data_IF_634035162167
#
_entry.id   IF_634035162167
#
_cell.length_a   1.000
_cell.length_b   1.000
_cell.length_c   1.000
_cell.angle_alpha   90.00
_cell.angle_beta   90.00
_cell.angle_gamma   90.00
#
_symmetry.space_group_name_H-M   'P 1'
#
loop_
_entity.id
_entity.type
_entity.pdbx_description
1 polymer ?
#
# COMPACT_ATOMS: atom_id res chain seq x y z
N UNK A 1 -13.81 19.21 -3.99
CA UNK A 1 -12.55 19.60 -3.36
C UNK A 1 -11.65 18.02 -3.29
N UNK A 2 -10.47 18.19 -4.35
CA UNK A 2 -9.56 17.26 -4.27
C UNK A 2 -8.93 16.47 -2.40
N UNK A 3 -8.84 15.53 -2.88
CA UNK A 3 -8.06 15.01 -1.26
C UNK A 3 -6.50 16.10 -0.81
N UNK A 4 -6.09 16.84 -2.04
CA UNK A 4 -4.54 17.79 -1.99
C UNK A 4 -5.19 18.74 -1.01
N UNK A 5 -6.62 19.30 -1.53
CA UNK A 5 -6.92 20.78 -0.64
C UNK A 5 -7.49 20.61 0.48
N UNK A 6 -8.20 18.76 1.25
CA UNK A 6 -8.24 18.37 2.73
C UNK A 6 -7.37 18.47 3.22
N UNK A 7 -6.01 17.87 2.36
CA UNK A 7 -4.75 17.60 3.36
C UNK A 7 -3.82 18.63 3.53
N UNK A 8 -4.11 19.98 2.57
CA UNK A 8 -3.09 21.00 2.99
C UNK A 8 -1.98 21.14 2.53
N UNK A 9 -1.73 20.47 1.07
CA UNK A 9 -0.42 20.49 0.53
C UNK A 9 -0.25 21.46 -0.31
N UNK A 10 0.07 22.50 0.48
CA UNK A 10 0.03 23.98 -0.18
C UNK A 10 1.67 23.98 -0.63
N UNK A 11 1.63 24.24 -2.05
CA UNK A 11 2.92 24.12 -2.64
C UNK A 11 4.03 25.49 -2.33
N UNK A 12 5.25 25.29 -1.90
CA UNK A 12 6.05 25.91 -1.40
C UNK A 12 6.45 27.24 -1.89
N UNK A 13 6.28 28.65 -1.74
CA UNK A 13 6.74 29.74 -1.72
C UNK A 13 8.32 29.83 -1.58
N UNK A 14 9.06 30.58 -2.33
CA UNK A 14 10.76 30.79 -1.60
C UNK A 14 10.92 31.22 0.04
N UNK A 15 10.88 30.47 0.56
CA UNK A 15 11.25 30.86 2.29
C UNK A 15 12.50 29.88 2.61
N UNK A 16 13.13 30.27 3.61
CA UNK A 16 14.51 29.81 4.16
C UNK A 16 14.25 28.37 4.34
N UNK A 17 14.93 27.58 3.82
CA UNK A 17 15.28 25.99 4.02
C UNK A 17 14.88 25.70 5.80
N UNK A 18 14.06 25.24 6.19
CA UNK A 18 13.97 25.04 7.60
C UNK A 18 15.08 23.75 8.38
N UNK A 19 15.03 23.73 9.70
CA UNK A 19 15.88 22.49 9.62
C UNK A 19 15.50 21.21 9.25
N UNK A 20 14.45 21.09 9.54
CA UNK A 20 13.37 19.51 9.44
C UNK A 20 14.18 19.44 7.37
N UNK A 21 13.93 20.60 6.26
CA UNK A 21 14.62 20.65 5.39
C UNK A 21 15.48 19.98 4.37
N UNK A 22 16.59 20.43 6.10
CA UNK A 22 18.08 20.00 5.57
C UNK A 22 18.32 18.78 6.57
N UNK A 23 18.02 18.08 7.03
CA UNK A 23 17.83 16.74 7.95
C UNK A 23 17.03 15.96 6.44
N UNK A 24 15.90 15.83 5.67
CA UNK A 24 15.20 15.21 5.06
C UNK A 24 16.42 15.31 4.02
N UNK A 25 16.88 15.98 3.13
CA UNK A 25 18.23 16.00 2.03
C UNK A 25 19.13 15.30 2.30
N UNK A 26 19.90 15.25 3.56
CA UNK A 26 20.58 14.87 4.19
C UNK A 26 19.94 12.93 4.58
N UNK A 27 18.81 12.54 4.76
CA UNK A 27 18.38 10.99 5.32
C UNK A 27 18.13 10.62 3.65
N UNK A 28 17.61 11.32 2.67
CA UNK A 28 17.53 10.70 1.69
C UNK A 28 18.61 10.98 0.14
N UNK A 29 19.96 11.08 0.40
CA UNK A 29 20.57 11.18 -0.08
C UNK A 29 21.30 9.72 -0.15
N UNK A 30 21.21 9.15 -1.44
CA UNK A 30 22.01 7.83 -1.96
C UNK A 30 23.39 7.81 -1.85
N UNK A 31 24.09 9.07 -2.02
CA UNK A 31 25.19 9.72 -1.93
C UNK A 31 26.06 9.71 -0.71
N UNK A 32 25.37 9.89 0.89
CA UNK A 32 25.67 10.28 1.63
C UNK A 32 26.49 9.25 2.13
N UNK A 33 27.21 9.15 3.24
CA UNK A 33 27.60 8.01 4.40
C UNK A 33 26.87 7.78 5.42
N UNK A 34 26.83 6.68 5.53
CA UNK A 34 25.88 5.71 6.32
C UNK A 34 25.85 6.41 7.55
N UNK A 35 27.48 6.96 8.61
CA UNK A 35 27.05 7.57 9.40
C UNK A 35 26.53 8.97 9.31
N UNK A 36 26.25 9.55 8.39
CA UNK A 36 26.02 10.97 8.27
C UNK A 36 23.88 10.84 8.27
N UNK A 37 23.65 9.94 7.66
CA UNK A 37 22.09 9.48 7.46
C UNK A 37 22.18 8.92 9.02
N UNK A 38 22.63 7.90 9.44
CA UNK A 38 22.36 7.72 10.90
C UNK A 38 21.67 8.96 12.01
N UNK A 39 23.23 9.96 11.66
CA UNK A 39 23.14 11.21 12.44
C UNK A 39 21.62 11.95 12.04
N UNK A 40 21.07 12.23 10.69
CA UNK A 40 20.28 12.51 10.07
C UNK A 40 18.65 12.18 11.11
N UNK A 41 19.01 11.07 10.98
CA UNK A 41 17.66 10.43 11.25
C UNK A 41 17.47 10.71 12.87
N UNK A 42 18.61 10.23 14.01
CA UNK A 42 18.39 10.09 14.99
C UNK A 42 17.97 12.00 15.49
N UNK A 43 18.72 12.85 14.74
CA UNK A 43 18.32 14.52 15.13
C UNK A 43 16.93 14.70 14.59
N UNK A 44 16.40 13.89 13.32
CA UNK A 44 14.71 13.77 13.14
C UNK A 44 13.90 13.11 14.19
N UNK A 45 14.06 12.01 14.95
CA UNK A 45 13.74 11.38 15.75
C UNK A 45 13.73 11.97 17.24
N UNK A 46 14.58 12.88 17.14
CA UNK A 46 14.52 13.11 18.52
C UNK A 46 14.04 14.99 18.36
N UNK A 47 13.56 15.39 17.82
CA UNK A 47 13.40 16.77 17.38
C UNK A 47 11.84 16.77 17.14
N UNK A 48 11.15 15.55 16.43
CA UNK A 48 9.85 14.93 16.23
C UNK A 48 8.98 14.54 18.34
N UNK A 49 10.38 13.76 18.48
CA UNK A 49 9.67 13.32 20.15
C UNK A 49 9.74 14.42 20.97
N UNK A 50 10.39 15.91 20.94
CA UNK A 50 10.52 16.74 21.44
C UNK A 50 9.38 17.59 21.44
N UNK A 51 9.35 18.00 20.09
CA UNK A 51 7.98 18.59 19.74
C UNK A 51 6.95 17.79 20.17
N UNK A 52 6.57 16.72 19.83
CA UNK A 52 5.19 15.54 20.62
C UNK A 52 4.81 16.29 22.04
N UNK A 53 6.15 15.79 22.97
CA UNK A 53 5.97 16.24 23.55
C UNK A 53 5.65 17.50 24.76
N UNK A 54 5.86 18.66 23.94
CA UNK A 54 5.28 20.02 23.99
C UNK A 54 4.03 19.96 23.67
N UNK A 55 3.82 19.45 22.45
CA UNK A 55 2.41 19.27 22.30
C UNK A 55 1.42 18.85 23.19
N UNK A 56 2.14 17.77 23.57
CA UNK A 56 0.85 17.03 25.04
C UNK A 56 0.97 17.89 26.03
N UNK A 57 1.35 18.95 26.42
CA UNK A 57 1.55 19.86 27.74
C UNK A 57 0.26 20.99 27.21
N UNK A 58 -0.03 20.84 26.39
CA UNK A 58 -1.11 22.46 25.98
C UNK A 58 -2.47 21.26 25.61
N UNK A 59 -3.45 21.84 25.88
CA UNK A 59 -4.92 21.15 26.00
C UNK A 59 -5.42 20.40 24.69
N UNK A 60 -6.02 19.55 24.21
CA UNK A 60 -5.83 18.76 23.34
C UNK A 60 -7.14 19.30 22.33
N UNK A 61 -6.97 19.32 20.92
CA UNK A 61 -7.78 20.33 20.21
C UNK A 61 -7.25 21.95 20.05
N UNK A 62 -6.55 22.17 20.92
CA UNK A 62 -6.03 23.70 20.78
C UNK A 62 -5.24 23.42 19.46
N UNK A 63 -5.81 24.82 19.17
CA UNK A 63 -4.34 25.79 17.73
C UNK A 63 -3.08 25.65 18.02
N UNK A 64 -2.83 25.53 19.16
CA UNK A 64 -1.55 25.59 19.43
C UNK A 64 -0.70 24.16 19.35
N UNK A 65 -1.76 23.37 19.84
CA UNK A 65 -1.06 21.67 20.18
C UNK A 65 -1.30 21.29 18.59
N UNK A 66 -2.20 21.64 17.91
CA UNK A 66 -2.18 21.00 16.75
C UNK A 66 -0.80 21.47 15.91
N UNK A 67 -0.35 22.55 15.74
CA UNK A 67 0.57 23.10 14.89
C UNK A 67 2.09 22.63 15.44
N UNK A 68 1.97 21.91 16.95
CA UNK A 68 2.82 20.86 17.02
C UNK A 68 2.99 19.52 16.93
N UNK A 69 1.94 19.39 16.89
CA UNK A 69 1.55 17.87 16.59
C UNK A 69 1.78 17.82 14.87
N UNK A 70 1.72 18.73 14.01
CA UNK A 70 2.00 19.02 12.99
C UNK A 70 3.51 18.94 12.48
N UNK A 71 4.04 19.53 13.31
CA UNK A 71 5.59 19.53 13.05
C UNK A 71 6.46 18.39 13.66
N UNK A 72 6.18 18.10 14.64
CA UNK A 72 6.57 16.75 14.74
C UNK A 72 6.04 15.57 13.80
N UNK A 73 5.14 15.97 13.33
CA UNK A 73 4.55 14.71 12.30
C UNK A 73 5.56 14.89 10.79
N UNK A 74 5.67 16.48 10.60
CA UNK A 74 6.56 16.86 9.62
C UNK A 74 8.05 15.86 9.92
N UNK A 75 8.70 15.37 10.77
CA UNK A 75 9.31 15.04 11.11
C UNK A 75 9.77 13.66 10.94
N UNK A 76 8.62 12.81 11.17
CA UNK A 76 8.33 11.58 10.99
C UNK A 76 8.39 11.04 9.72
N UNK A 77 7.28 11.97 9.02
CA UNK A 77 7.33 12.18 7.31
C UNK A 77 8.35 12.16 6.88
N UNK A 78 9.31 12.78 6.99
CA UNK A 78 11.02 13.20 6.60
C UNK A 78 11.61 11.72 6.98
N UNK A 79 11.40 11.43 7.74
CA UNK A 79 11.91 9.77 8.21
C UNK A 79 11.42 8.41 7.43
N UNK A 80 10.17 9.16 7.32
CA UNK A 80 9.05 7.59 6.23
C UNK A 80 10.20 8.11 4.48
N UNK A 81 10.41 8.76 4.27
CA UNK A 81 10.52 8.85 3.45
C UNK A 81 12.41 8.54 3.17
N UNK A 82 13.10 7.93 4.16
CA UNK A 82 14.31 7.18 3.67
C UNK A 82 13.91 5.31 3.00
N UNK A 83 12.74 5.01 3.02
CA UNK A 83 12.58 3.93 2.65
C UNK A 83 12.02 3.73 1.26
N UNK A 84 12.31 5.09 0.73
CA UNK A 84 11.73 5.32 -0.86
C UNK A 84 12.78 5.20 -1.40
N UNK A 85 14.26 5.71 -0.73
CA UNK A 85 15.34 5.59 -1.09
C UNK A 85 16.10 4.28 -0.99
N UNK A 86 16.97 4.21 -2.08
CA UNK A 86 18.10 2.96 -2.22
C UNK A 86 19.76 3.36 -2.15
N UNK A 87 20.62 3.12 -0.97
CA UNK A 87 21.29 3.30 -0.68
C UNK A 87 22.80 2.64 -1.74
N UNK A 88 23.47 3.17 -2.26
CA UNK A 88 24.50 2.01 -3.63
C UNK A 88 25.58 1.01 -2.71
N UNK A 89 25.48 0.79 -1.20
CA UNK A 89 25.46 -0.38 -0.73
C UNK A 89 24.25 -0.92 0.10
N UNK A 90 23.79 -2.06 -0.81
CA UNK A 90 22.89 -2.55 -0.71
C UNK A 90 22.51 -3.07 0.98
N UNK A 91 23.54 -3.81 1.49
CA UNK A 91 23.84 -3.99 2.90
C UNK A 91 23.50 -3.18 4.09
N UNK A 92 24.32 -2.20 4.02
CA UNK A 92 23.79 -0.32 4.87
C UNK A 92 22.67 -0.06 4.79
N UNK A 93 21.97 -0.44 3.10
CA UNK A 93 20.54 0.04 2.89
C UNK A 93 19.55 -0.44 4.22
N UNK A 94 20.01 -1.94 3.87
CA UNK A 94 19.05 -2.77 4.69
C UNK A 94 19.37 -2.57 6.29
N UNK A 95 20.15 -2.34 6.74
CA UNK A 95 20.40 -2.11 8.25
C UNK A 95 19.70 -1.26 8.79
N UNK A 96 20.25 0.01 7.47
CA UNK A 96 19.66 1.53 8.05
C UNK A 96 17.86 1.57 7.97
N UNK A 97 17.31 0.79 7.11
CA UNK A 97 15.88 0.52 6.91
C UNK A 97 15.31 -0.57 8.08
N UNK A 98 16.06 -1.57 8.77
CA UNK A 98 15.85 -2.07 10.05
C UNK A 98 15.79 -1.50 10.52
N UNK A 99 16.76 -0.92 11.02
CA UNK A 99 17.05 -0.17 11.95
C UNK A 99 15.96 1.41 12.60
N UNK A 100 15.63 1.81 10.96
CA UNK A 100 14.56 2.91 11.34
C UNK A 100 13.28 2.56 11.83
N UNK A 101 12.94 0.95 11.18
CA UNK A 101 11.53 0.35 10.86
C UNK A 101 11.93 0.59 12.50
N UNK A 102 12.42 -0.23 13.48
CA UNK A 102 12.73 -0.30 14.61
C UNK A 102 12.53 1.04 15.39
N UNK A 103 13.30 1.72 15.41
CA UNK A 103 12.83 2.70 15.91
C UNK A 103 11.51 3.92 15.52
N UNK A 104 10.62 3.45 14.31
CA UNK A 104 9.64 4.36 14.40
C UNK A 104 8.11 3.38 14.42
N UNK A 105 8.46 2.21 14.81
CA UNK A 105 7.18 0.91 15.42
C UNK A 105 7.53 1.48 16.72
N UNK A 106 8.67 1.55 17.44
CA UNK A 106 8.79 1.85 19.05
C UNK A 106 8.31 3.35 19.36
N UNK A 107 7.62 4.31 18.95
CA UNK A 107 6.71 5.27 19.46
C UNK A 107 5.41 4.92 18.94
N UNK A 108 4.69 3.46 18.41
CA UNK A 108 3.80 3.06 18.37
C UNK A 108 2.62 3.87 17.72
N UNK A 109 1.33 4.66 18.55
CA UNK A 109 0.51 4.95 17.57
C UNK A 109 0.70 6.32 16.99
N UNK A 110 1.64 6.90 17.70
CA UNK A 110 1.36 8.49 17.15
C UNK A 110 1.94 8.74 16.07
N UNK A 111 2.77 7.56 15.31
CA UNK A 111 3.00 7.04 13.73
C UNK A 111 1.96 6.78 13.12
N UNK A 112 0.32 6.96 13.26
CA UNK A 112 -0.61 6.60 12.61
C UNK A 112 -0.87 7.83 12.24
N UNK A 113 -0.99 9.02 12.87
CA UNK A 113 -1.30 10.08 11.76
C UNK A 113 -0.29 10.58 10.94
N UNK A 114 1.16 10.60 10.93
CA UNK A 114 2.08 11.12 10.11
C UNK A 114 2.57 9.87 8.83
N UNK A 115 1.69 8.82 9.06
CA UNK A 115 1.97 7.57 7.95
C UNK A 115 0.77 7.88 7.08
N UNK A 116 -0.66 8.23 8.06
CA UNK A 116 -1.84 8.53 6.71
C UNK A 116 -1.41 9.59 5.91
N UNK A 117 -1.04 10.75 6.05
CA UNK A 117 -0.53 11.68 5.69
C UNK A 117 0.71 11.42 4.70
N UNK A 118 1.22 10.52 4.81
CA UNK A 118 2.54 10.16 3.90
C UNK A 118 2.38 9.35 3.16
N UNK A 119 1.35 8.72 3.53
CA UNK A 119 1.36 7.52 2.00
C UNK A 119 0.61 8.01 1.10
N UNK A 120 -0.03 9.09 0.77
CA UNK A 120 -1.55 9.76 -0.25
C UNK A 120 -0.38 10.31 -0.96
N UNK A 121 0.67 10.28 -1.00
CA UNK A 121 1.78 10.84 -2.40
C UNK A 121 3.08 10.22 -2.20
N UNK A 122 2.86 9.03 -1.77
CA UNK A 122 4.45 7.96 -1.29
C UNK A 122 4.78 7.38 -2.69
N UNK A 123 5.81 7.20 -3.34
CA UNK A 123 6.47 6.75 -4.75
C UNK A 123 6.03 4.66 -3.83
N UNK A 124 6.32 4.87 -2.61
CA UNK A 124 6.43 3.55 -1.88
C UNK A 124 6.21 3.24 -0.44
N UNK A 125 4.65 2.69 -0.01
CA UNK A 125 4.30 2.48 1.60
C UNK A 125 4.64 1.34 2.18
N UNK A 126 5.02 0.41 1.12
CA UNK A 126 5.93 -1.17 2.17
C UNK A 126 5.92 -0.62 3.33
N UNK A 127 7.34 -0.73 3.61
CA UNK A 127 7.66 -0.28 5.37
C UNK A 127 6.76 0.69 6.14
N UNK A 128 5.96 1.96 5.71
CA UNK A 128 5.01 2.21 6.53
C UNK A 128 4.01 1.56 7.20
N UNK A 129 3.42 0.42 6.12
CA UNK A 129 2.24 -0.64 6.15
C UNK A 129 2.87 -1.57 7.30
N UNK A 130 3.60 -2.15 7.38
CA UNK A 130 4.41 -2.91 8.21
C UNK A 130 4.94 -2.56 9.37
N UNK A 131 4.94 -0.64 9.76
CA UNK A 131 4.41 -0.07 10.90
C UNK A 131 3.25 -0.29 11.16
N UNK A 132 1.97 -0.05 10.21
CA UNK A 132 0.95 0.03 10.66
C UNK A 132 0.43 -1.70 11.56
N UNK A 133 1.03 -2.49 10.65
CA UNK A 133 0.72 -4.13 11.29
C UNK A 133 1.13 -3.83 13.00
N UNK A 134 2.33 -3.20 13.36
CA UNK A 134 2.36 -3.60 14.38
C UNK A 134 1.86 -2.39 15.09
N UNK A 135 1.63 -1.58 15.01
CA UNK A 135 1.37 -0.53 15.87
C UNK A 135 -0.48 0.04 15.75
N UNK A 136 -1.33 -0.30 14.83
CA UNK A 136 -2.62 -0.16 14.64
C UNK A 136 -3.56 -1.50 15.07
N UNK A 137 -4.60 -1.28 15.65
CA UNK A 137 -5.87 -1.79 15.84
C UNK A 137 -6.37 -1.83 14.17
N UNK A 138 -7.48 -2.99 14.23
CA UNK A 138 -8.18 -2.87 12.84
C UNK A 138 -8.71 -1.66 12.50
N UNK A 139 -9.58 -0.87 13.06
CA UNK A 139 -10.20 0.15 13.05
C UNK A 139 -8.99 0.98 12.33
N UNK A 140 -8.22 1.34 13.14
CA UNK A 140 -6.74 2.07 12.72
C UNK A 140 -6.34 2.08 11.29
N UNK A 141 -6.23 1.02 11.02
CA UNK A 141 -5.50 0.22 9.95
C UNK A 141 -6.37 0.39 9.18
N UNK A 142 -7.85 0.26 8.78
CA UNK A 142 -9.03 0.74 7.91
C UNK A 142 -8.83 1.87 7.78
N UNK A 143 -8.77 2.79 8.64
CA UNK A 143 -8.39 4.56 8.16
C UNK A 143 -7.44 4.57 7.09
N UNK A 144 -6.13 3.70 7.12
CA UNK A 144 -5.01 4.18 6.40
C UNK A 144 -5.50 3.63 5.43
N UNK A 145 -5.93 2.15 4.98
CA UNK A 145 -6.53 2.05 4.05
C UNK A 145 -7.63 2.62 3.16
N UNK A 146 -8.64 3.69 3.77
CA UNK A 146 -9.73 3.95 3.09
C UNK A 146 -8.51 5.46 2.43
N UNK A 147 -8.06 5.84 2.96
CA UNK A 147 -7.00 6.73 2.14
C UNK A 147 -6.25 6.12 0.82
N UNK A 148 -5.62 5.14 1.07
CA UNK A 148 -4.97 4.54 0.26
C UNK A 148 -6.14 4.36 -0.75
N UNK A 149 -7.32 3.61 -0.90
CA UNK A 149 -7.96 2.96 -1.87
C UNK A 149 -8.50 4.56 -2.63
N UNK A 150 -8.49 5.41 -1.65
CA UNK A 150 -9.10 6.52 -2.37
C UNK A 150 -7.91 7.44 -3.02
N UNK A 151 -6.98 7.19 -2.58
CA UNK A 151 -5.71 7.87 -3.46
C UNK A 151 -5.09 6.83 -4.70
N UNK A 152 -5.51 5.45 -4.91
CA UNK A 152 -5.49 4.71 -5.17
C UNK A 152 -6.35 3.62 -6.44
N UNK A 153 -7.21 4.34 -6.36
CA UNK A 153 -8.19 3.35 -7.19
C UNK A 153 -8.17 2.67 -8.34
N UNK A 154 -9.12 1.57 -8.76
CA UNK A 154 -9.11 1.10 -10.19
C UNK A 154 -8.75 2.13 -11.37
N UNK A 155 -7.85 1.95 -11.61
CA UNK A 155 -6.92 2.78 -13.00
C UNK A 155 -5.73 3.41 -13.86
N UNK A 156 -5.56 3.79 -14.59
CA UNK A 156 -4.30 4.20 -15.13
C UNK A 156 -3.49 4.77 -14.13
N UNK A 157 -2.35 4.37 -13.55
CA UNK A 157 -1.41 5.14 -12.63
C UNK A 157 0.19 5.22 -13.57
N UNK A 158 0.68 6.31 -13.46
CA UNK A 158 1.97 6.57 -14.44
C UNK A 158 3.12 5.25 -13.73
N UNK A 159 2.72 5.48 -11.63
CA UNK A 159 3.59 4.64 -10.88
C UNK A 159 2.60 3.75 -10.27
N UNK A 160 2.69 2.23 -10.51
CA UNK A 160 1.59 2.17 -9.43
C UNK A 160 1.88 1.22 -8.56
N UNK A 161 3.60 1.50 -8.52
CA UNK A 161 3.92 0.26 -6.90
C UNK A 161 3.22 0.67 -5.87
N UNK A 162 2.98 2.04 -5.40
CA UNK A 162 1.91 1.85 -3.41
C UNK A 162 0.87 1.48 -4.30
N UNK A 163 -0.07 1.44 -5.74
CA UNK A 163 -1.02 0.98 -5.35
C UNK A 163 -0.87 -0.93 -5.53
N UNK A 164 -0.01 -1.48 -5.98
CA UNK A 164 0.56 -2.54 -5.76
C UNK A 164 0.66 -3.09 -4.35
N UNK A 165 1.45 -2.42 -3.72
CA UNK A 165 2.17 -2.55 -2.20
C UNK A 165 0.59 -2.35 -1.45
N UNK A 166 -0.56 -1.90 -1.14
CA UNK A 166 -1.62 -1.71 -1.00
C UNK A 166 -2.29 -3.03 -1.13
N UNK A 167 -2.29 -3.39 -2.46
CA UNK A 167 -3.03 -4.69 -2.76
C UNK A 167 -2.47 -5.85 -2.13
N UNK A 168 -0.75 -5.93 -2.10
CA UNK A 168 -0.08 -6.72 -1.42
C UNK A 168 -0.73 -7.06 0.16
N UNK A 169 -0.79 -5.75 0.79
CA UNK A 169 -1.79 -5.51 1.93
C UNK A 169 -2.60 -6.22 2.35
N UNK A 170 -3.92 -5.66 1.36
CA UNK A 170 -5.09 -6.06 2.01
C UNK A 170 -5.17 -7.59 1.62
N UNK A 171 -4.38 -8.28 0.75
CA UNK A 171 -4.60 -10.12 0.66
C UNK A 171 -4.84 -10.36 2.24
N UNK A 172 -3.83 -9.53 2.89
CA UNK A 172 -3.35 -10.31 3.94
C UNK A 172 -4.00 -10.43 5.52
N UNK A 173 -4.99 -9.26 5.52
CA UNK A 173 -5.87 -8.87 6.23
C UNK A 173 -7.05 -10.19 6.03
N UNK A 174 -7.57 -10.69 7.08
CA UNK A 174 -8.68 -11.94 7.57
C UNK A 174 -10.42 -10.61 7.67
N UNK A 175 -10.65 -9.75 6.77
CA UNK A 175 -12.09 -9.47 6.61
C UNK A 175 -12.62 -9.33 4.97
N UNK A 176 -14.10 -9.81 5.61
CA UNK A 176 -14.60 -9.98 4.20
C UNK A 176 -14.74 -9.23 3.03
N UNK A 177 -14.40 -7.45 3.74
CA UNK A 177 -14.47 -6.51 2.53
C UNK A 177 -13.26 -6.86 1.57
N UNK A 178 -12.29 -7.76 1.97
CA UNK A 178 -11.00 -7.37 0.70
C UNK A 178 -11.38 -8.57 -0.51
N UNK A 179 -12.23 -9.15 -0.45
CA UNK A 179 -12.62 -9.93 -1.46
C UNK A 179 -13.27 -8.86 -2.30
N UNK A 180 -14.36 -8.16 -1.67
CA UNK A 180 -14.76 -7.17 -2.94
C UNK A 180 -14.31 -6.25 -3.62
N UNK A 181 -13.14 -5.44 -2.57
CA UNK A 181 -12.11 -4.74 -2.55
C UNK A 181 -11.25 -5.20 -3.91
N UNK A 182 -10.43 -6.81 -3.82
CA UNK A 182 -9.80 -7.18 -5.20
C UNK A 182 -10.61 -7.53 -6.29
N UNK A 183 -12.03 -7.68 -5.81
CA UNK A 183 -12.62 -7.67 -7.20
C UNK A 183 -13.14 -6.48 -8.30
N UNK A 184 -12.89 -5.46 -7.25
CA UNK A 184 -13.01 -4.26 -8.09
C UNK A 184 -11.59 -3.62 -8.98
N UNK A 185 -10.59 -4.64 -8.90
CA UNK A 185 -9.43 -4.07 -9.74
C UNK A 185 -8.82 -5.00 -10.44
N UNK A 186 -9.83 -6.22 -10.76
CA UNK A 186 -10.06 -7.13 -11.98
C UNK A 186 -10.29 -6.37 -13.21
N UNK A 187 -10.46 -5.54 -13.42
CA UNK A 187 -10.79 -4.17 -14.58
C UNK A 187 -9.18 -3.13 -14.31
N UNK A 188 -9.08 -3.37 -13.97
CA UNK A 188 -7.35 -2.39 -13.63
C UNK A 188 -6.57 -2.36 -14.77
N UNK A 189 -6.13 -1.73 -15.42
CA UNK A 189 -5.62 -1.30 -16.74
C UNK A 189 -4.16 -2.08 -17.27
N UNK A 190 -3.81 -2.02 -16.03
CA UNK A 190 -2.79 -2.78 -15.68
C UNK A 190 -2.38 -4.34 -15.52
N UNK A 191 -1.84 -5.35 -16.20
CA UNK A 191 -2.08 -6.55 -16.38
C UNK A 191 -1.38 -7.66 -15.00
N UNK A 192 -0.63 -6.39 -14.19
CA UNK A 192 -0.13 -7.44 -12.87
C UNK A 192 -0.96 -7.10 -11.93
N UNK A 193 -1.62 -6.17 -12.28
CA UNK A 193 -2.54 -5.65 -11.16
C UNK A 193 -4.13 -7.28 -10.95
N UNK A 194 -4.26 -6.74 -12.28
CA UNK A 194 -5.37 -7.46 -12.65
C UNK A 194 -4.70 -9.42 -12.12
N UNK A 195 -3.81 -9.65 -12.83
CA UNK A 195 -3.11 -11.09 -11.95
C UNK A 195 -2.96 -11.05 -11.10
N UNK A 196 -2.23 -9.99 -10.10
CA UNK A 196 -2.54 -10.30 -8.54
C UNK A 196 -3.73 -10.57 -7.77
N UNK A 197 -4.66 -9.86 -8.22
CA UNK A 197 -5.89 -10.00 -7.88
C UNK A 197 -6.79 -11.13 -7.63
N UNK A 198 -6.38 -11.35 -9.29
CA UNK A 198 -6.70 -12.96 -9.87
C UNK A 198 -6.38 -14.04 -9.01
N UNK A 199 -5.08 -13.55 -8.70
CA UNK A 199 -4.31 -14.97 -7.84
C UNK A 199 -5.25 -15.27 -5.90
N UNK A 200 -5.10 -13.53 -5.59
CA UNK A 200 -6.16 -13.55 -4.33
C UNK A 200 -7.24 -14.41 -4.20
N UNK A 201 -8.10 -13.56 -5.01
CA UNK A 201 -9.34 -14.13 -5.47
C UNK A 201 -9.42 -16.04 -4.93
N UNK A 202 -8.80 -16.16 -5.90
CA UNK A 202 -8.71 -17.67 -6.29
C UNK A 202 -7.99 -18.78 -5.11
N UNK A 203 -6.78 -18.32 -4.27
CA UNK A 203 -6.55 -18.56 -2.96
C UNK A 203 -7.41 -18.58 -1.83
N UNK A 204 -8.08 -17.14 -2.14
CA UNK A 204 -8.97 -17.09 -0.69
C UNK A 204 -10.27 -18.34 -0.77
N UNK A 205 -10.45 -18.35 -2.09
CA UNK A 205 -11.47 -19.69 -2.62
C UNK A 205 -12.86 -19.52 -1.88
N UNK A 206 -13.19 -17.80 -1.64
CA UNK A 206 -14.58 -17.68 -1.32
C UNK A 206 -15.76 -17.61 -2.28
N UNK A 207 -16.70 -18.66 -2.64
CA UNK A 207 -17.74 -18.59 -3.25
C UNK A 207 -18.19 -17.89 -4.75
N UNK A 208 -17.93 -16.10 -3.58
CA UNK A 208 -18.70 -15.37 -3.45
C UNK A 208 -17.83 -14.28 -4.99
N UNK A 209 -16.43 -15.15 -5.15
CA UNK A 209 -15.16 -14.61 -6.05
C UNK A 209 -15.61 -15.16 -7.63
N UNK A 210 -16.84 -16.17 -7.61
CA UNK A 210 -17.24 -16.94 -8.79
C UNK A 210 -17.52 -16.29 -9.80
N UNK A 211 -18.41 -15.47 -9.42
CA UNK A 211 -19.04 -14.10 -10.79
C UNK A 211 -18.13 -13.13 -10.92
N UNK A 212 -17.00 -12.84 -10.35
CA UNK A 212 -15.90 -11.61 -11.03
C UNK A 212 -15.20 -12.42 -11.53
N UNK A 213 -14.69 -13.10 -11.13
CA UNK A 213 -13.69 -14.45 -12.13
C UNK A 213 -14.05 -14.61 -13.62
N UNK A 214 -15.57 -14.86 -13.65
CA UNK A 214 -16.42 -16.27 -14.43
C UNK A 214 -16.81 -14.51 -15.51
N UNK A 215 -16.96 -13.16 -14.76
CA UNK A 215 -16.74 -11.99 -15.35
C UNK A 215 -15.86 -11.40 -16.01
N UNK A 216 -14.71 -11.71 -15.38
CA UNK A 216 -13.03 -11.16 -15.64
C UNK A 216 -12.89 -12.47 -16.90
N UNK A 217 -12.67 -13.64 -16.85
CA UNK A 217 -12.70 -14.56 -17.81
C UNK A 217 -13.52 -14.38 -19.33
N UNK A 218 -14.65 -13.56 -19.29
CA UNK A 218 -15.76 -13.39 -20.61
C UNK A 218 -15.43 -12.00 -20.99
N UNK A 219 -14.31 -11.29 -20.39
CA UNK A 219 -14.34 -9.70 -21.04
C UNK A 219 -13.88 -9.42 -22.32
N UNK A 220 -13.20 -11.12 -23.05
CA UNK A 220 -12.64 -11.32 -24.28
C UNK A 220 -11.56 -10.38 -24.45
N UNK A 221 -11.03 -9.34 -23.63
CA UNK A 221 -9.52 -8.99 -23.93
C UNK A 221 -8.05 -9.03 -23.34
N UNK A 222 -8.35 -10.50 -22.30
CA UNK A 222 -7.53 -10.67 -21.26
C UNK A 222 -6.52 -11.59 -22.21
N UNK A 223 -4.91 -11.53 -21.45
CA UNK A 223 -3.92 -11.82 -21.93
C UNK A 223 -4.06 -13.56 -22.06
N UNK A 224 -3.38 -14.58 -22.34
CA UNK A 224 -3.74 -15.93 -22.11
C UNK A 224 -3.11 -16.26 -20.88
N UNK A 225 -2.29 -15.20 -20.68
CA UNK A 225 -1.53 -15.79 -19.26
C UNK A 225 -2.96 -16.00 -17.90
N UNK A 226 -3.43 -14.68 -17.95
CA UNK A 226 -4.34 -14.22 -17.21
C UNK A 226 -5.82 -15.73 -17.40
N UNK A 227 -6.35 -15.41 -18.64
CA UNK A 227 -6.79 -16.58 -18.80
C UNK A 227 -6.46 -17.68 -18.26
N UNK A 228 -5.44 -18.74 -18.61
CA UNK A 228 -4.85 -20.13 -18.40
C UNK A 228 -5.03 -19.67 -16.78
N UNK A 229 -4.83 -18.65 -15.73
CA UNK A 229 -5.10 -18.95 -14.67
C UNK A 229 -5.81 -18.86 -13.95
N UNK A 230 -7.07 -18.12 -14.40
CA UNK A 230 -8.48 -18.07 -13.84
C UNK A 230 -8.79 -19.97 -13.95
N UNK A 231 -8.60 -20.44 -15.05
CA UNK A 231 -9.22 -22.01 -15.81
C UNK A 231 -8.02 -23.17 -14.65
N UNK A 232 -6.99 -22.45 -14.70
CA UNK A 232 -6.15 -23.48 -13.47
C UNK A 232 -7.09 -23.17 -11.65
N UNK A 233 -7.41 -22.00 -11.42
CA UNK A 233 -8.25 -21.63 -10.10
C UNK A 233 -9.51 -22.56 -10.10
N UNK A 234 -9.86 -22.59 -11.14
CA UNK A 234 -11.48 -23.21 -11.23
C UNK A 234 -11.21 -24.93 -11.43
N UNK A 235 -10.41 -25.44 -12.46
CA UNK A 235 -9.52 -26.48 -12.15
C UNK A 235 -9.49 -26.90 -10.61
N UNK A 236 -8.41 -26.48 -9.74
CA UNK A 236 -8.17 -26.49 -8.43
C UNK A 236 -9.46 -26.54 -7.41
N UNK A 237 -9.77 -25.13 -7.45
CA UNK A 237 -11.59 -25.57 -6.35
C UNK A 237 -12.55 -26.16 -6.84
N UNK A 238 -12.70 -26.54 -8.26
CA UNK A 238 -13.84 -27.34 -8.34
C UNK A 238 -14.85 -26.66 -8.45
N UNK A 239 -15.43 -25.48 -8.23
CA UNK A 239 -16.20 -24.84 -8.97
C UNK A 239 -17.09 -25.57 -9.63
N UNK A 240 -18.41 -25.27 -9.25
CA UNK A 240 -19.67 -25.89 -10.43
C UNK A 240 -20.09 -24.62 -11.07
N UNK A 241 -19.48 -24.62 -12.54
CA UNK A 241 -19.54 -23.51 -13.15
C UNK A 241 -20.76 -24.27 -14.42
N UNK A 242 -21.62 -24.92 -14.26
CA UNK A 242 -22.91 -24.81 -15.25
C UNK A 242 -23.61 -23.98 -15.65
N UNK A 243 -23.31 -22.60 -14.99
CA UNK A 243 -24.76 -21.90 -14.88
C UNK A 243 -23.79 -20.97 -15.93
N UNK A 244 -22.64 -21.14 -15.87
CA UNK A 244 -21.49 -20.04 -17.10
C UNK A 244 -20.71 -21.09 -17.79
N UNK A 245 -21.78 -22.16 -18.43
CA UNK A 245 -20.91 -23.01 -19.78
C UNK A 245 -20.42 -22.66 -20.58
N UNK A 246 -21.48 -21.58 -21.74
CA UNK A 246 -21.03 -20.67 -22.41
C UNK A 246 -19.92 -19.72 -22.08
N UNK A 247 -19.53 -19.61 -20.93
CA UNK A 247 -18.56 -18.35 -21.06
C UNK A 247 -16.98 -19.19 -20.56
N UNK A 248 -17.14 -20.44 -20.44
CA UNK A 248 -15.86 -21.51 -19.89
C UNK A 248 -15.88 -21.97 -21.53
N UNK A 249 -17.01 -22.37 -21.93
CA UNK A 249 -16.33 -22.69 -22.97
C UNK A 249 -16.06 -21.98 -24.38
N UNK A 250 -16.25 -20.50 -24.47
CA UNK A 250 -16.02 -19.38 -25.44
C UNK A 250 -14.48 -19.11 -24.48
N UNK A 251 -13.58 -19.36 -23.62
CA UNK A 251 -12.20 -18.73 -23.08
C UNK A 251 -11.29 -20.34 -22.42
N UNK A 252 -12.07 -21.56 -23.19
CA UNK A 252 -11.44 -22.87 -22.65
C UNK A 252 -10.33 -22.81 -24.01
N UNK A 253 -8.83 -22.93 -22.97
CA UNK A 253 -7.38 -23.11 -23.95
C UNK A 253 -6.77 -24.61 -23.97
N UNK A 254 -5.63 -24.83 -24.46
CA UNK A 254 -5.28 -26.23 -25.20
C UNK A 254 -5.13 -26.98 -23.81
N UNK A 255 -5.00 -26.27 -22.59
CA UNK A 255 -4.52 -27.61 -21.89
C UNK A 255 -5.86 -27.40 -20.32
N UNK A 256 -7.16 -27.07 -20.80
CA UNK A 256 -8.41 -27.56 -19.77
C UNK A 256 -9.36 -28.15 -20.61
N UNK A 257 -9.90 -29.21 -20.18
CA UNK A 257 -11.35 -29.27 -20.77
C UNK A 257 -12.26 -29.40 -19.58
N UNK A 258 -13.57 -29.47 -20.23
CA UNK A 258 -14.71 -28.83 -19.41
C UNK A 258 -15.69 -29.78 -19.58
N UNK A 259 -16.36 -30.33 -18.42
CA UNK A 259 -17.38 -31.38 -18.63
C UNK A 259 -18.67 -30.96 -18.53
N UNK A 260 -18.77 -29.63 -18.28
CA UNK A 260 -20.16 -28.99 -18.59
C UNK A 260 -20.39 -28.56 -16.96
N UNK A 261 -19.65 -29.11 -15.66
CA UNK A 261 -19.94 -28.18 -14.55
C UNK A 261 -18.31 -28.14 -14.22
N UNK A 262 -17.18 -28.90 -14.14
CA UNK A 262 -16.41 -28.48 -13.88
C UNK A 262 -15.31 -28.31 -14.79
N UNK A 263 -14.07 -27.41 -15.16
CA UNK A 263 -12.93 -26.82 -15.32
C UNK A 263 -11.82 -28.76 -14.96
N UNK A 264 -11.07 -29.24 -15.76
CA UNK A 264 -10.07 -30.14 -15.46
C UNK A 264 -8.49 -29.60 -16.32
N UNK A 265 -7.52 -30.12 -15.71
CA UNK A 265 -6.45 -29.70 -16.70
C UNK A 265 -6.30 -31.41 -17.48
N UNK A 266 -5.68 -31.06 -18.66
CA UNK A 266 -5.40 -31.92 -19.52
C UNK A 266 -4.14 -32.90 -19.47
#
# INVERSE_FOLDING_TARGET
MGLKELFGFGGGGGGRKTKVDRLTKRVTNQYAQSPDRYAAMEDLIKLGAETWEKALKLPEGSEERKALETKAEDCYIALLKRFSMVASKTIEDEEEKGWLYRRLTAIGKPMLSPIRRYVVDAEGIAWSLRIVEDVAGEAEEWEILDVLLEAHPPGYERDNRAKRQMLMHLKEIDDPRVRDLLASYLGDPEEDIRFFCTEALIENAEPESLEPLIAHLASGEESLRLRRRILDGFADLGWDLSAHAAAVRQNLDEDHSFDGAKVHRT
#
